data_IF_697565325370
#
_entry.id   IF_697565325370
#
_cell.length_a   1.000
_cell.length_b   1.000
_cell.length_c   1.000
_cell.angle_alpha   90.00
_cell.angle_beta   90.00
_cell.angle_gamma   90.00
#
_symmetry.space_group_name_H-M   'P 1'
#
loop_
_entity.id
_entity.type
_entity.pdbx_description
1 polymer ?
#
# COMPACT_ATOMS: atom_id res chain seq x y z
N UNK A 1 -11.54 -11.43 -20.73
CA UNK A 1 -11.14 -11.14 -22.02
C UNK A 1 -10.19 -9.84 -22.21
N UNK A 2 -8.91 -9.99 -22.30
CA UNK A 2 -7.99 -8.58 -22.31
C UNK A 2 -8.20 -7.76 -23.92
N UNK A 3 -8.79 -8.63 -24.69
CA UNK A 3 -9.44 -8.04 -25.93
C UNK A 3 -10.37 -6.51 -26.03
N UNK A 4 -11.12 -6.73 -24.76
CA UNK A 4 -12.39 -6.04 -24.42
C UNK A 4 -12.16 -4.54 -23.94
N UNK A 5 -10.18 -4.67 -23.46
CA UNK A 5 -9.79 -3.34 -22.73
C UNK A 5 -9.76 -2.54 -23.85
N UNK A 6 -10.46 -1.50 -23.66
CA UNK A 6 -10.11 0.13 -24.51
C UNK A 6 -9.04 0.78 -24.79
N UNK A 7 -8.38 0.71 -25.49
CA UNK A 7 -7.49 2.07 -25.93
C UNK A 7 -7.63 3.21 -25.10
N UNK A 8 -7.23 3.87 -24.13
CA UNK A 8 -7.74 5.52 -23.58
C UNK A 8 -6.48 6.39 -24.28
N UNK A 9 -7.00 7.31 -25.53
CA UNK A 9 -6.48 7.80 -26.58
C UNK A 9 -7.12 9.27 -25.98
N UNK A 10 -5.61 10.32 -25.17
CA UNK A 10 -5.56 11.80 -24.91
C UNK A 10 -6.65 11.25 -23.38
N UNK A 11 -6.95 12.42 -22.94
CA UNK A 11 -8.42 12.25 -22.19
C UNK A 11 -9.73 11.45 -22.58
N UNK A 12 -9.94 10.90 -23.81
CA UNK A 12 -11.39 10.48 -24.16
C UNK A 12 -10.96 9.18 -23.33
N UNK A 13 -12.37 8.81 -22.88
CA UNK A 13 -12.78 7.37 -22.40
C UNK A 13 -13.89 7.31 -23.37
N UNK A 14 -13.74 5.49 -23.86
CA UNK A 14 -15.24 4.91 -23.86
C UNK A 14 -15.77 4.22 -22.63
N UNK A 15 -16.81 5.00 -22.05
CA UNK A 15 -17.71 4.40 -20.89
C UNK A 15 -18.65 3.34 -21.59
N UNK A 16 -18.89 3.07 -22.76
CA UNK A 16 -20.13 2.00 -23.14
C UNK A 16 -19.77 0.39 -22.52
N UNK A 17 -20.89 -0.02 -21.96
CA UNK A 17 -20.77 -1.02 -21.08
C UNK A 17 -21.98 -2.17 -21.63
N UNK A 18 -22.47 -3.27 -21.73
CA UNK A 18 -23.47 -4.23 -21.84
C UNK A 18 -23.72 -4.27 -20.62
N UNK A 19 -25.36 -3.99 -20.60
CA UNK A 19 -26.03 -5.02 -19.34
C UNK A 19 -25.49 -5.89 -18.90
N UNK A 20 -24.80 -6.04 -17.52
CA UNK A 20 -24.45 -7.36 -16.58
C UNK A 20 -22.98 -7.29 -16.65
N UNK A 21 -22.10 -5.91 -17.24
CA UNK A 21 -20.95 -5.86 -17.11
C UNK A 21 -20.16 -4.60 -16.36
N UNK A 22 -19.61 -4.64 -15.95
CA UNK A 22 -18.56 -3.98 -14.93
C UNK A 22 -17.38 -3.13 -15.13
N UNK A 23 -16.95 -1.92 -14.94
CA UNK A 23 -16.36 -1.17 -15.14
C UNK A 23 -15.61 -0.60 -13.92
N UNK A 24 -13.66 -0.54 -13.73
CA UNK A 24 -13.46 -0.17 -12.66
C UNK A 24 -12.77 1.03 -13.26
N UNK A 25 -12.55 2.23 -12.73
CA UNK A 25 -11.58 3.85 -12.29
C UNK A 25 -10.64 3.81 -11.89
N UNK A 26 -9.93 4.42 -12.08
CA UNK A 26 -8.56 4.51 -11.35
C UNK A 26 -8.45 6.32 -11.45
N UNK A 27 -9.20 7.02 -10.90
CA UNK A 27 -8.73 8.59 -11.48
C UNK A 27 -7.47 9.27 -10.84
N UNK A 28 -6.61 8.54 -9.89
CA UNK A 28 -5.45 8.48 -9.91
C UNK A 28 -4.55 7.58 -9.79
N UNK A 29 -4.45 6.87 -11.23
CA UNK A 29 -3.72 6.23 -11.78
C UNK A 29 -1.83 6.59 -12.14
N UNK A 30 -2.22 8.21 -12.31
CA UNK A 30 -0.88 8.86 -13.11
C UNK A 30 -0.35 9.07 -11.47
N UNK A 31 -0.65 9.53 -10.33
CA UNK A 31 0.05 9.83 -9.33
C UNK A 31 0.73 8.99 -8.63
N UNK A 32 2.49 9.76 -8.23
CA UNK A 32 3.19 9.20 -7.47
C UNK A 32 2.51 8.79 -5.91
N UNK A 33 3.51 8.29 -5.09
CA UNK A 33 3.23 8.69 -3.79
C UNK A 33 3.23 9.86 -3.38
N UNK A 34 4.74 10.28 -3.65
CA UNK A 34 4.42 11.85 -3.41
C UNK A 34 3.32 12.75 -3.85
N UNK A 35 3.28 12.64 -4.72
CA UNK A 35 1.36 13.69 -4.95
C UNK A 35 0.37 12.99 -4.12
N UNK A 36 0.17 11.97 -3.83
CA UNK A 36 -0.49 11.40 -2.36
C UNK A 36 -0.20 12.08 -1.64
N UNK A 37 0.66 12.45 -1.36
CA UNK A 37 1.24 12.86 0.27
C UNK A 37 0.41 14.24 0.28
N UNK A 38 1.39 14.92 -0.58
CA UNK A 38 1.62 16.15 -0.90
C UNK A 38 -0.28 16.94 -1.16
N UNK A 39 -0.39 15.97 -1.86
CA UNK A 39 -2.68 16.52 -1.59
C UNK A 39 -2.83 16.20 0.02
N UNK A 40 -2.58 15.18 0.55
CA UNK A 40 -3.23 15.08 2.12
C UNK A 40 -3.10 16.41 2.50
N UNK A 41 -1.55 16.91 2.57
CA UNK A 41 -1.12 17.98 3.40
C UNK A 41 -1.73 19.39 2.67
N UNK A 42 -1.63 19.58 1.35
CA UNK A 42 -2.34 20.92 0.69
C UNK A 42 -4.00 20.44 1.28
N UNK A 43 -5.05 19.97 1.37
CA UNK A 43 -6.15 19.80 1.43
C UNK A 43 -6.60 19.45 3.10
N UNK A 44 -5.10 18.97 4.12
CA UNK A 44 -5.04 19.00 5.19
C UNK A 44 -6.24 17.19 5.79
N UNK A 45 -6.07 16.42 5.27
CA UNK A 45 -6.92 15.22 5.26
C UNK A 45 -6.07 14.67 6.36
N UNK A 46 -7.48 14.52 7.20
CA UNK A 46 -7.06 13.77 8.50
C UNK A 46 -6.62 12.04 8.32
N UNK A 47 -5.70 11.91 8.86
CA UNK A 47 -5.39 10.09 8.76
C UNK A 47 -5.36 9.56 9.95
N UNK A 48 -5.20 7.97 9.96
CA UNK A 48 -4.90 7.50 11.02
C UNK A 48 -3.92 7.53 11.70
N UNK A 49 -3.72 7.50 12.72
CA UNK A 49 -2.18 7.26 13.42
C UNK A 49 -1.67 5.96 12.92
N UNK A 50 -2.51 5.09 12.58
CA UNK A 50 -1.38 4.14 12.08
C UNK A 50 -0.01 4.34 10.75
N UNK A 51 -0.43 5.18 10.04
CA UNK A 51 0.23 6.36 9.05
C UNK A 51 1.48 6.47 9.61
N UNK A 52 1.19 7.33 11.00
CA UNK A 52 2.37 7.71 11.81
C UNK A 52 3.29 6.83 12.46
N UNK A 53 4.40 7.40 12.67
CA UNK A 53 5.36 6.90 14.00
C UNK A 53 4.76 6.21 14.99
N UNK A 54 4.55 4.76 15.35
CA UNK A 54 4.32 4.91 16.58
C UNK A 54 5.02 3.37 17.31
N UNK A 55 4.83 3.30 18.60
CA UNK A 55 5.85 2.06 19.35
C UNK A 55 4.40 1.24 19.47
N UNK A 56 5.29 -0.20 18.84
CA UNK A 56 5.00 -1.49 18.82
C UNK A 56 5.53 -2.50 18.87
N UNK A 57 5.07 -3.60 19.83
CA UNK A 57 5.28 -4.60 19.61
C UNK A 57 5.43 -5.95 18.45
N UNK A 58 6.05 -6.10 17.82
CA UNK A 58 6.67 -6.86 16.31
C UNK A 58 7.33 -7.93 16.91
N UNK A 59 7.11 -9.04 16.03
CA UNK A 59 7.92 -10.00 15.41
C UNK A 59 8.60 -9.92 13.80
N UNK A 60 9.77 -10.46 13.78
CA UNK A 60 10.53 -10.31 12.81
C UNK A 60 10.69 -11.94 11.63
N UNK A 61 9.57 -11.71 10.48
CA UNK A 61 9.30 -13.20 9.84
C UNK A 61 9.43 -12.67 8.78
N UNK A 62 10.35 -13.25 8.06
CA UNK A 62 10.80 -13.03 6.36
C UNK A 62 11.38 -11.99 6.03
N UNK A 63 12.21 -11.42 7.47
CA UNK A 63 12.43 -10.04 6.80
C UNK A 63 11.72 -8.64 7.13
N UNK A 64 10.03 -9.17 7.32
CA UNK A 64 9.27 -8.18 7.54
C UNK A 64 8.78 -7.87 8.91
N UNK A 65 8.09 -7.33 9.77
CA UNK A 65 7.89 -6.78 10.69
C UNK A 65 6.21 -6.78 11.22
N UNK A 66 5.69 -8.19 11.76
CA UNK A 66 4.52 -8.22 12.08
C UNK A 66 4.04 -7.69 13.56
N UNK A 67 3.25 -6.73 13.76
CA UNK A 67 2.51 -6.18 14.70
C UNK A 67 1.67 -7.92 15.37
N UNK A 68 2.07 -7.25 16.98
CA UNK A 68 1.44 -8.43 17.71
C UNK A 68 0.24 -7.84 17.84
N UNK A 69 -1.17 -9.05 17.62
CA UNK A 69 -2.27 -8.83 18.41
C UNK A 69 -3.05 -10.02 19.07
N UNK A 70 -3.81 -10.02 19.05
CA UNK A 70 -4.75 -11.46 19.42
C UNK A 70 -4.73 -12.49 18.34
N UNK A 71 -4.67 -11.79 16.90
CA UNK A 71 -4.65 -12.48 16.13
C UNK A 71 -3.22 -13.27 14.86
N UNK A 72 -2.36 -12.70 15.56
CA UNK A 72 -0.74 -13.28 15.05
C UNK A 72 -0.37 -13.62 16.63
N UNK A 73 -0.57 -15.05 16.31
CA UNK A 73 0.21 -16.14 17.42
C UNK A 73 1.99 -15.99 17.17
N UNK A 74 2.67 -15.56 18.29
CA UNK A 74 4.09 -15.87 18.34
C UNK A 74 4.67 -17.20 18.62
N UNK A 75 5.55 -17.65 17.82
CA UNK A 75 6.17 -19.07 18.01
C UNK A 75 7.15 -19.14 19.04
N UNK A 76 7.41 -20.07 20.11
CA UNK A 76 8.33 -19.85 21.07
C UNK A 76 9.59 -19.44 20.86
N UNK A 77 10.08 -19.58 19.33
CA UNK A 77 11.28 -19.47 19.42
C UNK A 77 11.56 -17.77 18.35
N UNK A 78 10.23 -17.17 18.06
CA UNK A 78 10.45 -15.80 18.07
C UNK A 78 10.44 -14.65 19.06
N UNK A 79 11.52 -13.84 18.34
CA UNK A 79 11.74 -12.54 19.11
C UNK A 79 10.74 -11.33 19.19
N UNK A 80 9.91 -11.10 19.98
CA UNK A 80 9.11 -9.70 20.45
C UNK A 80 9.69 -8.65 20.87
N UNK A 81 10.22 -7.95 19.66
CA UNK A 81 10.60 -6.54 20.11
C UNK A 81 9.85 -5.59 20.40
N UNK A 82 10.15 -4.42 20.81
CA UNK A 82 9.31 -3.35 20.72
C UNK A 82 9.72 -2.25 19.77
N UNK A 83 9.53 -1.62 18.67
CA UNK A 83 10.17 -0.73 17.58
C UNK A 83 9.23 0.42 17.48
N UNK A 84 9.65 1.64 16.91
CA UNK A 84 9.24 2.71 16.21
C UNK A 84 8.94 2.18 14.98
N UNK A 85 7.47 2.24 14.61
CA UNK A 85 7.25 1.68 13.11
C UNK A 85 5.77 2.27 12.68
N UNK A 86 5.84 2.29 11.62
CA UNK A 86 4.62 2.72 10.67
C UNK A 86 3.55 1.80 9.39
N UNK A 87 2.97 2.13 9.34
CA UNK A 87 2.19 1.60 8.33
C UNK A 87 2.15 2.21 6.86
N UNK A 88 2.87 1.86 5.93
CA UNK A 88 2.62 2.32 4.36
C UNK A 88 1.45 1.96 4.06
N UNK A 89 0.87 0.65 4.03
CA UNK A 89 0.22 0.39 3.75
C UNK A 89 -0.84 -0.45 4.41
N UNK A 90 -2.44 -0.48 4.65
CA UNK A 90 -3.29 -0.80 6.19
C UNK A 90 -4.18 -1.71 5.49
N UNK A 91 -4.06 -3.12 5.82
CA UNK A 91 -4.98 -4.14 5.76
C UNK A 91 -5.48 -4.77 6.70
N UNK A 92 -5.68 -6.20 6.80
CA UNK A 92 -5.90 -7.20 7.78
C UNK A 92 -4.79 -7.04 8.88
N UNK A 93 -5.05 -7.10 9.82
CA UNK A 93 -3.72 -7.45 10.86
C UNK A 93 -3.15 -8.62 11.12
N UNK A 94 -3.48 -10.05 10.24
CA UNK A 94 -2.66 -11.08 9.59
C UNK A 94 -1.52 -11.05 8.43
N UNK A 95 -1.76 -9.91 7.38
CA UNK A 95 -0.99 -9.66 6.33
C UNK A 95 -0.15 -8.03 6.24
N UNK A 96 -0.69 -7.96 7.29
CA UNK A 96 -0.14 -5.96 7.03
C UNK A 96 1.48 -6.03 8.26
N UNK A 97 2.74 -5.76 6.80
CA UNK A 97 3.64 -5.64 8.02
C UNK A 97 3.64 -4.12 8.24
N UNK A 98 4.54 -3.96 9.16
CA UNK A 98 5.23 -2.48 9.40
C UNK A 98 6.01 -2.07 8.96
N UNK A 99 6.61 -0.92 8.86
CA UNK A 99 7.96 -0.63 8.71
C UNK A 99 8.39 0.09 9.97
N UNK A 100 10.06 -0.20 9.84
CA UNK A 100 10.51 0.87 11.14
C UNK A 100 10.77 2.37 10.32
N UNK A 101 10.33 3.56 11.32
CA UNK A 101 10.32 4.54 10.98
C UNK A 101 10.42 5.79 12.13
N UNK A 102 10.58 7.01 11.28
CA UNK A 102 10.81 8.00 12.46
C UNK A 102 9.90 8.99 12.20
N UNK A 103 9.27 8.85 11.28
CA UNK A 103 8.36 9.74 10.57
C UNK A 103 6.83 9.99 11.02
N UNK A 104 7.05 11.18 11.78
CA UNK A 104 6.13 11.34 12.62
C UNK A 104 4.72 11.93 12.18
N UNK A 105 5.45 12.98 10.89
CA UNK A 105 4.55 14.37 10.45
C UNK A 105 4.57 13.57 9.26
N UNK A 106 3.12 14.33 8.33
CA UNK A 106 3.36 14.55 7.40
C UNK A 106 4.67 14.71 6.06
N UNK A 107 5.80 15.73 6.74
CA UNK A 107 6.34 16.14 6.33
C UNK A 107 7.63 15.60 6.45
N UNK A 108 7.81 14.60 7.57
CA UNK A 108 8.65 13.76 7.64
C UNK A 108 8.37 12.61 6.69
N UNK A 109 7.37 11.99 6.64
CA UNK A 109 6.73 11.03 6.03
C UNK A 109 7.08 11.43 4.34
N UNK A 110 6.77 12.65 4.19
CA UNK A 110 7.40 13.01 2.28
C UNK A 110 8.61 13.10 2.31
N UNK A 111 9.64 13.38 3.38
CA UNK A 111 10.80 13.36 2.96
C UNK A 111 11.81 11.98 3.35
N UNK A 112 11.07 11.11 4.11
CA UNK A 112 11.69 10.45 4.17
C UNK A 112 11.23 9.19 2.59
N UNK A 113 9.95 9.48 2.09
CA UNK A 113 10.00 8.54 0.90
C UNK A 113 10.96 9.38 -0.29
N UNK A 114 11.32 10.77 -0.04
CA UNK A 114 12.16 11.27 -0.86
C UNK A 114 13.74 10.65 -0.91
N UNK A 115 14.27 10.28 0.39
CA UNK A 115 15.83 9.66 0.72
C UNK A 115 15.17 8.37 0.30
N UNK A 116 13.83 7.61 0.28
CA UNK A 116 13.84 6.01 0.15
C UNK A 116 14.19 5.80 -1.54
N UNK A 117 14.95 4.72 -2.06
CA UNK A 117 14.72 3.97 -3.16
C UNK A 117 13.51 3.15 -3.41
N UNK A 118 12.93 2.94 -2.36
CA UNK A 118 11.54 1.80 -2.39
C UNK A 118 10.43 2.32 -2.16
N UNK A 119 9.59 1.45 -3.18
CA UNK A 119 8.27 1.97 -3.70
C UNK A 119 7.63 1.38 -2.68
N UNK A 120 5.97 2.27 -2.37
CA UNK A 120 5.52 1.96 -1.58
C UNK A 120 4.82 0.76 -1.00
N UNK A 121 4.48 0.11 -2.12
CA UNK A 121 4.01 -1.15 -2.14
C UNK A 121 5.13 -2.67 -1.33
N UNK A 122 5.63 -2.54 -1.55
CA UNK A 122 6.96 -3.20 -1.50
C UNK A 122 6.56 -4.18 0.34
N UNK A 123 6.16 -3.67 1.23
CA UNK A 123 6.12 -3.86 2.51
C UNK A 123 4.38 -4.84 3.04
N UNK A 124 3.81 -5.25 1.55
CA UNK A 124 2.64 -6.25 2.09
C UNK A 124 3.42 -7.62 1.43
N UNK A 125 3.27 -8.72 2.11
CA UNK A 125 3.55 -10.16 1.75
C UNK A 125 2.70 -10.47 0.75
N UNK A 126 1.49 -10.14 0.74
CA UNK A 126 0.31 -10.71 -0.02
C UNK A 126 0.47 -9.51 -1.47
N UNK A 127 1.28 -8.71 -1.28
CA UNK A 127 1.76 -8.06 -2.71
C UNK A 127 2.98 -8.61 -3.06
N UNK A 128 3.83 -8.96 -2.54
CA UNK A 128 4.93 -9.58 -3.02
C UNK A 128 5.06 -10.85 -3.81
N UNK A 129 3.68 -11.58 -3.97
CA UNK A 129 3.31 -12.38 -4.62
C UNK A 129 2.30 -11.30 -6.22
N UNK A 130 2.03 -10.12 -5.94
CA UNK A 130 1.41 -9.18 -6.54
C UNK A 130 2.42 -8.21 -7.41
N UNK A 131 3.79 -8.12 -6.81
CA UNK A 131 4.18 -7.54 -8.06
C UNK A 131 3.99 -7.85 -9.71
N UNK A 132 4.40 -9.49 -9.99
CA UNK A 132 3.90 -9.90 -11.02
C UNK A 132 2.20 -10.10 -11.57
N UNK A 133 2.01 -10.13 -10.03
CA UNK A 133 0.48 -10.30 -10.00
C UNK A 133 -0.75 -9.18 -10.73
N UNK A 134 0.25 -8.10 -10.34
CA UNK A 134 -0.92 -6.41 -11.05
C UNK A 134 -0.62 -6.51 -12.63
N UNK A 135 0.67 -6.86 -13.02
CA UNK A 135 0.88 -7.31 -14.26
C UNK A 135 0.26 -8.25 -15.35
N UNK A 136 0.14 -9.50 -14.51
CA UNK A 136 -0.60 -10.59 -15.23
C UNK A 136 -2.04 -10.22 -14.55
N UNK A 137 -2.78 -9.53 -13.82
CA UNK A 137 -4.26 -8.76 -13.80
C UNK A 137 -4.92 -8.32 -14.66
N UNK A 138 -3.44 -6.93 -15.37
CA UNK A 138 -3.77 -6.58 -16.27
C UNK A 138 -3.91 -7.46 -17.50
N UNK A 139 -3.16 -8.09 -18.12
CA UNK A 139 -2.75 -9.19 -18.99
C UNK A 139 -4.03 -10.34 -18.83
N UNK A 140 -4.51 -10.24 -17.77
CA UNK A 140 -5.91 -11.15 -17.66
C UNK A 140 -7.05 -10.56 -17.66
N UNK A 141 -7.07 -9.17 -18.35
CA UNK A 141 -8.17 -7.85 -18.16
C UNK A 141 -8.76 -8.02 -16.94
N UNK A 142 -8.45 -7.81 -15.74
CA UNK A 142 -8.55 -7.45 -14.65
C UNK A 142 -8.93 -5.85 -14.20
N UNK A 143 -7.92 -5.19 -14.82
CA UNK A 143 -8.03 -4.08 -14.97
C UNK A 143 -8.41 -3.84 -16.52
#
# INVERSE_FOLDING_TARGET
>A
DPRLQRPELWNLYNGRIHPGENVRVFPISNWTEIDVWNYIRKERIELPSLYFTHRRQVVRRLGHLFPISDFVQVDPDEEVTELDVRFRTVGDMTCTAAVESKATTIEHIVDEIRAADITERGARIDDRRSEAAMEERKRAGYF
#
